data_IF_672208582663
#
_entry.id   IF_672208582663
#
_cell.length_a   1.000
_cell.length_b   1.000
_cell.length_c   1.000
_cell.angle_alpha   90.00
_cell.angle_beta   90.00
_cell.angle_gamma   90.00
#
_symmetry.space_group_name_H-M   'P 1'
#
loop_
_entity.id
_entity.type
_entity.pdbx_description
1 polymer ?
#
# COMPACT_ATOMS: atom_id res chain seq x y z
N UNK A 1 -46.31 -18.44 -9.73
CA UNK A 1 -45.16 -18.13 -9.00
C UNK A 1 -43.96 -17.61 -9.54
N UNK A 2 -43.86 -16.75 -10.10
CA UNK A 2 -42.47 -16.54 -10.98
C UNK A 2 -41.38 -16.30 -9.69
N UNK A 3 -40.80 -16.76 -9.10
CA UNK A 3 -39.90 -16.03 -8.29
C UNK A 3 -38.77 -15.70 -9.06
N UNK A 4 -38.59 -14.02 -9.22
CA UNK A 4 -37.89 -13.68 -9.62
C UNK A 4 -36.77 -13.18 -8.75
N UNK A 5 -35.49 -13.69 -8.18
CA UNK A 5 -34.39 -13.82 -7.73
C UNK A 5 -33.87 -12.64 -8.02
N UNK A 6 -34.03 -11.37 -7.27
CA UNK A 6 -32.99 -10.19 -7.90
C UNK A 6 -31.45 -10.38 -8.01
N UNK A 7 -30.76 -10.60 -9.49
CA UNK A 7 -29.64 -10.82 -9.48
C UNK A 7 -28.80 -9.91 -8.88
N UNK A 8 -27.59 -10.49 -7.87
CA UNK A 8 -26.92 -9.77 -7.66
C UNK A 8 -26.02 -8.86 -8.23
N UNK A 9 -26.02 -7.98 -8.60
CA UNK A 9 -25.24 -6.65 -9.37
C UNK A 9 -24.16 -6.94 -8.79
N UNK A 10 -22.88 -7.80 -9.39
CA UNK A 10 -21.42 -8.22 -9.23
C UNK A 10 -21.39 -6.69 -9.48
N UNK A 11 -20.93 -5.40 -8.67
CA UNK A 11 -19.87 -4.46 -8.75
C UNK A 11 -18.96 -4.70 -9.63
N UNK A 12 -18.99 -3.90 -10.80
CA UNK A 12 -18.05 -4.08 -11.75
C UNK A 12 -16.59 -3.98 -11.42
N UNK A 13 -15.91 -5.03 -11.62
CA UNK A 13 -14.54 -5.47 -11.69
C UNK A 13 -13.72 -4.20 -11.68
N UNK A 14 -13.41 -3.68 -10.71
CA UNK A 14 -12.68 -2.52 -10.41
C UNK A 14 -11.14 -2.27 -11.70
N UNK A 15 -11.97 -1.86 -13.46
CA UNK A 15 -10.66 -2.22 -14.16
C UNK A 15 -9.46 -0.80 -13.75
N UNK A 16 -9.06 -0.61 -12.70
CA UNK A 16 -7.97 -0.32 -12.46
C UNK A 16 -6.58 -1.45 -12.41
N UNK A 17 -5.61 -0.43 -12.65
CA UNK A 17 -4.40 -1.53 -12.46
C UNK A 17 -4.51 -2.36 -10.73
N UNK A 18 -3.84 -3.39 -11.21
CA UNK A 18 -4.33 -4.34 -10.01
C UNK A 18 -2.83 -3.97 -8.89
N UNK A 19 -3.80 -4.03 -7.78
CA UNK A 19 -3.13 -3.40 -6.50
C UNK A 19 -3.54 -4.03 -5.06
N UNK A 20 -2.73 -3.93 -3.94
CA UNK A 20 -3.50 -4.85 -3.01
C UNK A 20 -3.30 -3.86 -1.82
N UNK A 21 -3.99 -2.80 -1.23
CA UNK A 21 -4.32 -2.10 -0.06
C UNK A 21 -3.92 -2.58 1.26
N UNK A 22 -4.10 -3.78 1.41
CA UNK A 22 -3.65 -4.47 2.47
C UNK A 22 -2.05 -4.85 2.60
N UNK A 23 -1.37 -5.27 1.08
CA UNK A 23 -0.26 -5.04 1.29
C UNK A 23 0.71 -4.02 1.62
N UNK A 24 0.18 -2.58 0.83
CA UNK A 24 0.68 -1.61 0.94
C UNK A 24 0.56 -0.66 2.50
N UNK A 25 -0.65 -1.11 3.39
CA UNK A 25 -0.83 -0.57 4.51
C UNK A 25 0.21 -1.16 5.34
N UNK A 26 0.71 -2.82 5.37
CA UNK A 26 1.01 -3.81 6.11
C UNK A 26 2.83 -3.55 5.68
N UNK A 27 3.51 -2.64 4.60
CA UNK A 27 4.72 -2.77 4.42
C UNK A 27 4.47 -1.30 5.25
N UNK A 28 4.13 -0.38 4.98
CA UNK A 28 4.56 0.86 5.91
C UNK A 28 4.60 0.26 7.29
N UNK A 29 3.16 -0.42 7.60
CA UNK A 29 3.36 -0.57 9.29
C UNK A 29 4.73 -0.95 9.50
N UNK A 30 5.19 -2.08 9.04
CA UNK A 30 6.34 -2.68 9.48
C UNK A 30 7.58 -2.05 9.72
N UNK A 31 7.61 -0.81 9.08
CA UNK A 31 8.70 0.66 9.16
C UNK A 31 8.27 1.11 10.00
N UNK A 32 7.43 1.33 10.45
CA UNK A 32 6.74 2.25 11.67
C UNK A 32 7.30 1.03 12.82
N UNK A 33 6.91 0.08 12.85
CA UNK A 33 6.83 -0.81 14.15
C UNK A 33 8.44 -1.48 14.13
N UNK A 34 9.41 -1.59 13.43
CA UNK A 34 11.30 -1.94 13.32
C UNK A 34 11.17 -1.17 12.14
N UNK A 35 12.04 0.20 12.63
CA UNK A 35 12.89 0.87 11.45
C UNK A 35 13.78 0.18 10.80
N UNK A 36 14.74 -0.86 11.14
CA UNK A 36 15.43 -1.22 10.50
C UNK A 36 15.11 -2.49 9.15
N UNK A 37 13.44 -2.60 9.62
CA UNK A 37 13.23 -3.11 8.21
C UNK A 37 13.36 -2.10 6.64
N UNK A 38 13.39 -1.23 6.93
CA UNK A 38 13.40 -0.15 5.77
C UNK A 38 14.72 -0.16 4.85
N UNK A 39 15.62 -1.19 5.56
CA UNK A 39 16.69 -1.16 4.56
C UNK A 39 16.97 -2.35 4.13
N UNK A 40 16.11 -3.23 4.11
CA UNK A 40 15.88 -4.42 3.63
C UNK A 40 15.12 -4.49 2.12
N UNK A 41 13.64 -3.46 2.82
CA UNK A 41 12.67 -3.07 1.63
C UNK A 41 12.85 -2.09 0.62
N UNK A 42 13.99 -1.36 1.22
CA UNK A 42 14.44 -0.17 -0.01
C UNK A 42 15.26 -0.33 -0.71
N UNK A 43 15.79 -1.60 -0.89
CA UNK A 43 16.75 -2.54 -1.70
C UNK A 43 15.64 -2.59 -3.35
N UNK A 44 14.43 -2.32 -2.87
CA UNK A 44 13.48 -3.35 -4.42
C UNK A 44 12.31 -2.22 -4.30
N UNK A 45 11.89 -1.81 -2.88
CA UNK A 45 10.95 -1.01 -3.03
C UNK A 45 10.90 0.30 -3.29
N UNK A 46 10.31 1.41 -4.08
CA UNK A 46 9.81 2.23 -4.50
C UNK A 46 8.85 3.19 -4.21
N UNK A 47 8.57 4.83 -3.90
CA UNK A 47 7.15 5.49 -3.75
C UNK A 47 6.67 4.70 -4.67
N UNK A 48 7.05 5.18 -6.26
CA UNK A 48 6.32 5.18 -6.81
C UNK A 48 5.77 3.75 -7.38
N UNK A 49 5.77 2.49 -6.99
CA UNK A 49 5.45 1.76 -6.87
C UNK A 49 3.88 1.26 -5.91
N UNK A 50 3.47 2.40 -5.09
CA UNK A 50 2.62 2.31 -4.45
C UNK A 50 1.34 2.98 -5.39
N UNK A 51 0.35 2.22 -5.42
CA UNK A 51 -0.61 2.47 -5.83
C UNK A 51 -1.90 3.52 -5.26
N UNK A 52 -1.77 3.52 -3.65
CA UNK A 52 -2.38 4.44 -3.34
C UNK A 52 -1.31 5.70 -2.69
N UNK A 53 -1.78 6.81 -2.91
CA UNK A 53 -1.21 7.97 -3.42
C UNK A 53 -0.47 8.48 -1.84
N UNK A 54 -1.43 7.84 -0.49
CA UNK A 54 -1.47 8.28 0.81
C UNK A 54 -0.16 7.39 1.19
N UNK A 55 -0.27 6.20 1.03
CA UNK A 55 1.20 4.97 1.44
C UNK A 55 2.14 5.94 0.69
N UNK A 56 2.66 6.15 -0.59
CA UNK A 56 3.58 6.68 -1.29
C UNK A 56 4.04 7.47 -0.23
N UNK A 57 3.01 8.70 0.36
CA UNK A 57 3.79 10.08 0.78
C UNK A 57 4.23 9.31 1.85
N UNK A 58 4.10 8.24 2.56
CA UNK A 58 4.55 8.08 3.83
C UNK A 58 5.88 6.96 3.54
N UNK A 59 5.88 6.15 2.28
CA UNK A 59 6.78 5.85 2.02
C UNK A 59 8.83 6.75 2.28
N UNK A 60 7.87 8.21 1.34
CA UNK A 60 8.32 9.21 0.79
C UNK A 60 9.25 9.87 2.02
N UNK A 61 8.26 9.80 2.89
CA UNK A 61 8.94 10.05 4.86
C UNK A 61 9.80 9.73 5.23
N UNK A 62 9.79 8.52 4.87
CA UNK A 62 10.90 7.52 5.54
C UNK A 62 11.82 7.62 4.61
N UNK A 63 12.04 7.85 3.09
CA UNK A 63 13.16 7.83 2.60
C UNK A 63 14.32 9.14 3.11
N UNK A 64 12.64 10.35 3.12
CA UNK A 64 13.89 11.66 3.85
C UNK A 64 14.21 11.86 5.22
N UNK A 65 13.95 11.09 5.99
CA UNK A 65 14.30 10.70 7.75
C UNK A 65 15.81 9.80 7.33
N UNK A 66 15.55 8.57 6.57
CA UNK A 66 16.75 8.02 6.36
C UNK A 66 18.01 8.49 5.65
N UNK A 67 17.84 9.65 4.76
CA UNK A 67 18.56 10.45 4.00
C UNK A 67 19.26 11.41 4.90
N UNK A 68 18.08 12.14 6.04
CA UNK A 68 18.87 12.54 7.04
C UNK A 68 19.40 12.16 7.96
N UNK A 69 19.36 10.96 8.35
CA UNK A 69 19.69 10.17 9.26
C UNK A 69 19.15 10.27 10.54
N UNK A 70 17.85 10.61 10.51
CA UNK A 70 16.48 10.92 11.56
C UNK A 70 15.85 9.87 11.82
N UNK A 71 15.52 9.48 13.12
CA UNK A 71 14.89 8.14 13.28
C UNK A 71 13.46 8.34 12.64
N UNK A 72 12.71 7.25 11.95
CA UNK A 72 11.63 6.99 11.51
C UNK A 72 10.42 7.04 12.82
#
# INVERSE_FOLDING_TARGET
>A
MTDTYPEQSSAPANTGVPHSREAEEAVVGAVLINPEVYYDIAQFLNGDDFYIHRNKWIWEAFVRLHERRAPV
#
